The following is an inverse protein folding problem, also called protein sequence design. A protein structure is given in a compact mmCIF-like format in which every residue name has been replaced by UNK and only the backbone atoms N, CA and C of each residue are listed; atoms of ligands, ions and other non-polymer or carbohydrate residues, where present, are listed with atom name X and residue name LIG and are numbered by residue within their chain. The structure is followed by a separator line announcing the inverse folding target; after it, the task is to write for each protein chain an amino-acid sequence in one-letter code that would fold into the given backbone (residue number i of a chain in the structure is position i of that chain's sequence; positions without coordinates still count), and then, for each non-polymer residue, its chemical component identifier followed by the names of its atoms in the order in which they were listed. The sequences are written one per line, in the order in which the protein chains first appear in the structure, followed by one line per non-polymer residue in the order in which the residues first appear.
data_IF_408398262408
#
_entry.id   IF_408398262408
#
_cell.length_a   1.000
_cell.length_b   1.000
_cell.length_c   1.000
_cell.angle_alpha   90.00
_cell.angle_beta   90.00
_cell.angle_gamma   90.00
#
_symmetry.space_group_name_H-M   'P 1'
#
loop_
_entity.id
_entity.type
_entity.pdbx_description
1 polymer ?
#
# COMPACT_ATOMS: atom_id res chain seq x y z
N UNK A 1 -16.09 3.81 -11.93
CA UNK A 1 -15.62 4.49 -11.02
C UNK A 1 -15.45 5.22 -10.06
N UNK A 2 -14.87 5.17 -8.77
CA UNK A 2 -15.58 6.43 -7.66
C UNK A 2 -14.19 6.78 -7.51
N UNK A 3 -14.16 7.70 -7.12
CA UNK A 3 -13.18 8.70 -6.77
C UNK A 3 -13.57 10.46 -6.40
N UNK A 4 -13.70 10.36 -5.29
CA UNK A 4 -14.07 11.76 -4.81
C UNK A 4 -13.18 12.74 -3.87
N UNK A 5 -11.99 12.04 -3.84
CA UNK A 5 -10.41 12.59 -3.57
C UNK A 5 -10.53 12.92 -1.79
N UNK A 6 -9.60 13.64 -1.36
CA UNK A 6 -9.24 13.15 0.15
C UNK A 6 -10.26 13.82 0.73
N UNK A 7 -10.69 13.09 1.64
CA UNK A 7 -11.54 13.77 3.17
C UNK A 7 -11.00 12.96 4.23
N UNK A 8 -11.03 14.66 4.89
CA UNK A 8 -10.55 13.53 6.52
C UNK A 8 -11.89 13.54 7.25
N UNK A 9 -10.98 12.34 8.49
CA UNK A 9 -11.18 11.87 9.16
C UNK A 9 -10.28 11.97 10.43
N UNK A 10 -10.32 12.66 11.59
CA UNK A 10 -10.07 12.69 12.20
C UNK A 10 -8.84 13.81 12.42
N UNK A 11 -8.42 14.04 11.24
CA UNK A 11 -7.13 14.72 10.80
C UNK A 11 -6.23 14.18 9.90
N UNK A 12 -6.89 12.68 9.64
CA UNK A 12 -6.04 11.86 8.07
C UNK A 12 -6.78 12.05 7.59
N UNK A 13 -6.19 12.56 6.33
CA UNK A 13 -6.86 12.67 4.90
C UNK A 13 -6.82 11.20 3.87
N UNK A 14 -8.02 10.32 3.97
CA UNK A 14 -8.24 9.08 3.17
C UNK A 14 -8.99 9.80 1.55
N UNK A 15 -9.01 8.96 1.07
CA UNK A 15 -9.61 9.23 -0.43
C UNK A 15 -11.03 8.22 -0.29
N UNK A 16 -12.25 8.88 -0.90
CA UNK A 16 -13.12 8.24 -1.13
C UNK A 16 -12.65 7.84 -2.22
N UNK A 17 -12.34 6.13 -2.49
CA UNK A 17 -12.49 5.56 -3.80
C UNK A 17 -12.85 4.30 -3.42
N UNK A 18 -13.09 3.69 -4.95
CA UNK A 18 -13.44 2.10 -4.91
C UNK A 18 -12.38 1.58 -5.52
N UNK A 19 -11.94 0.62 -5.49
CA UNK A 19 -11.31 -0.59 -5.98
C UNK A 19 -10.54 0.04 -7.34
N UNK A 20 -11.47 -0.24 -8.57
CA UNK A 20 -10.95 0.42 -9.69
C UNK A 20 -9.91 1.60 -9.61
N UNK A 21 -10.80 2.57 -9.04
CA UNK A 21 -10.01 3.55 -9.09
C UNK A 21 -8.76 3.78 -8.14
N UNK A 22 -8.77 2.62 -7.63
CA UNK A 22 -7.09 2.77 -6.72
C UNK A 22 -5.75 2.07 -7.42
N UNK A 23 -6.45 0.44 -7.82
CA UNK A 23 -5.46 -0.43 -9.04
C UNK A 23 -5.60 0.55 -9.79
N UNK A 24 -6.77 1.25 -11.09
CA UNK A 24 -5.85 2.21 -11.96
C UNK A 24 -4.66 3.16 -11.85
N UNK A 25 -5.24 3.94 -10.51
CA UNK A 25 -3.79 5.36 -10.15
C UNK A 25 -2.32 4.37 -9.82
N UNK A 26 -2.39 3.23 -9.35
CA UNK A 26 -1.32 2.41 -8.76
C UNK A 26 -0.19 2.15 -10.73
N UNK A 27 -1.23 1.45 -11.12
CA UNK A 27 -0.69 0.76 -12.25
C UNK A 27 -0.29 1.76 -13.68
N UNK A 28 -1.40 3.10 -13.61
CA UNK A 28 -0.86 4.44 -13.69
C UNK A 28 0.46 4.67 -13.64
N UNK A 29 0.56 5.10 -12.22
CA UNK A 29 1.79 5.59 -11.68
C UNK A 29 3.42 3.93 -12.00
N UNK A 30 3.04 3.46 -12.18
CA UNK A 30 3.76 2.03 -12.20
C UNK A 30 4.24 2.00 -13.47
N UNK A 31 3.49 2.10 -14.05
CA UNK A 31 4.12 2.74 -15.78
C UNK A 31 4.85 4.17 -16.00
N UNK A 32 4.27 5.19 -15.79
CA UNK A 32 5.23 6.47 -15.89
C UNK A 32 6.65 6.49 -14.66
N UNK A 33 6.51 5.12 -13.93
CA UNK A 33 7.84 5.22 -13.21
C UNK A 33 7.56 6.60 -12.30
N UNK A 34 6.38 6.85 -11.71
CA UNK A 34 6.52 8.13 -10.73
C UNK A 34 6.60 7.19 -9.12
N UNK A 35 7.03 8.30 -8.52
CA UNK A 35 6.92 8.14 -6.93
C UNK A 35 5.39 7.87 -6.69
N UNK A 36 4.86 6.87 -5.73
CA UNK A 36 3.37 6.31 -5.56
C UNK A 36 3.19 6.06 -4.16
N UNK A 37 3.42 6.92 -3.24
CA UNK A 37 3.08 6.24 -2.00
C UNK A 37 2.19 5.55 -1.67
N UNK A 38 1.51 4.78 -1.34
CA UNK A 38 0.10 4.74 -0.62
C UNK A 38 -0.12 3.31 0.24
N UNK A 39 -1.33 3.72 0.95
CA UNK A 39 -1.47 2.67 2.75
C UNK A 39 -3.17 2.30 2.39
N UNK A 40 -3.10 1.52 2.50
CA UNK A 40 -4.80 0.63 3.04
C UNK A 40 -5.06 1.03 4.56
N UNK A 41 -5.81 1.83 5.11
CA UNK A 41 -5.83 2.39 6.53
C UNK A 41 -7.15 1.91 7.03
N UNK A 42 -6.60 1.11 7.92
CA UNK A 42 -8.06 0.70 8.92
C UNK A 42 -8.11 1.43 9.74
N UNK A 43 -9.42 1.22 10.81
CA UNK A 43 -9.35 1.91 11.94
C UNK A 43 -8.26 2.22 13.00
N UNK A 44 -7.63 0.89 13.28
CA UNK A 44 -6.67 1.67 13.90
C UNK A 44 -5.48 2.44 13.42
N UNK A 45 -4.99 1.91 12.16
CA UNK A 45 -4.39 3.44 11.68
C UNK A 45 -4.65 4.65 11.41
N UNK A 46 -6.04 4.92 11.76
CA UNK A 46 -6.77 6.26 11.52
C UNK A 46 -6.53 6.74 13.00
N UNK A 47 -6.66 5.79 13.91
CA UNK A 47 -6.55 6.25 15.06
C UNK A 47 -5.17 6.81 15.97
N UNK A 48 -4.26 6.00 15.26
CA UNK A 48 -2.63 6.07 15.09
C UNK A 48 -2.32 7.40 14.57
N UNK A 49 -2.83 8.07 13.76
CA UNK A 49 -2.73 9.07 13.11
C UNK A 49 -3.51 10.10 13.45
N UNK A 50 -4.90 9.71 14.21
CA UNK A 50 -5.19 10.97 15.19
C UNK A 50 -4.59 11.39 16.14
N UNK A 51 -4.17 10.23 17.04
CA UNK A 51 -3.49 10.57 18.59
C UNK A 51 -1.88 10.62 18.15
N UNK A 52 -1.15 10.94 17.33
CA UNK A 52 0.76 11.24 16.89
C UNK A 52 0.21 11.82 15.66
N UNK A 53 0.71 13.39 15.83
CA UNK A 53 0.77 14.15 14.94
C UNK A 53 2.20 14.21 14.03
N UNK A 54 3.20 13.51 14.08
CA UNK A 54 4.42 13.48 13.19
C UNK A 54 3.46 12.01 12.40
N UNK A 55 3.05 11.05 12.55
CA UNK A 55 2.42 10.40 12.05
C UNK A 55 1.45 10.66 10.94
N UNK A 56 0.76 11.39 11.74
CA UNK A 56 -0.45 12.19 11.21
C UNK A 56 -0.01 12.80 9.76
N UNK A 57 1.42 13.76 9.97
CA UNK A 57 1.67 14.20 8.70
C UNK A 57 2.34 13.42 7.65
N UNK A 58 2.89 12.02 7.84
CA UNK A 58 3.62 11.37 7.29
C UNK A 58 2.26 10.49 6.51
N UNK A 59 1.24 10.22 7.31
CA UNK A 59 -0.19 9.71 6.24
C UNK A 59 -0.48 10.67 5.02
N UNK A 60 -1.04 12.05 5.61
CA UNK A 60 -1.36 12.92 4.88
C UNK A 60 -0.34 13.49 3.74
N UNK A 61 0.78 12.90 3.48
CA UNK A 61 1.74 13.14 2.31
C UNK A 61 1.86 11.90 1.48
N UNK A 62 1.24 10.75 1.79
CA UNK A 62 1.18 9.84 1.03
C UNK A 62 0.19 10.40 -0.28
N UNK A 63 0.11 9.47 -1.42
CA UNK A 63 -0.29 9.96 -2.86
C UNK A 63 -2.06 9.21 -3.05
N UNK A 64 -2.04 8.29 -1.82
CA UNK A 64 -3.21 8.02 -1.87
C UNK A 64 -3.32 6.81 -0.27
N UNK A 65 -4.40 7.02 -0.01
CA UNK A 65 -4.72 6.30 1.00
C UNK A 65 -6.12 5.65 1.05
N UNK A 66 -6.45 4.73 0.69
CA UNK A 66 -7.73 3.77 0.37
C UNK A 66 -8.11 3.55 1.63
N UNK A 67 -9.95 3.75 2.06
CA UNK A 67 -10.45 3.30 3.14
C UNK A 67 -10.39 2.01 3.26
N UNK A 68 -9.98 1.36 4.33
CA UNK A 68 -9.81 0.33 4.72
C UNK A 68 -10.65 0.05 5.97
N UNK A 69 -11.47 -1.30 6.17
CA UNK A 69 -12.00 -1.54 7.09
C UNK A 69 -13.91 -0.89 7.14
N UNK A 70 -14.70 -1.36 7.35
CA UNK A 70 -16.20 -0.63 7.22
C UNK A 70 -16.27 0.39 7.51
N UNK A 71 -15.73 0.92 9.58
CA UNK A 71 -15.95 1.77 9.92
C UNK A 71 -15.18 3.20 9.42
N UNK A 72 -14.52 2.82 8.38
CA UNK A 72 -13.35 4.11 7.86
C UNK A 72 -14.63 4.35 6.28
N UNK A 73 -15.30 3.61 5.91
CA UNK A 73 -16.37 3.79 4.91
C UNK A 73 -17.24 4.51 5.23
N UNK A 74 -17.87 4.04 6.58
CA UNK A 74 -19.26 4.18 6.84
C UNK A 74 -18.66 5.70 7.45
N UNK A 75 -17.65 6.12 8.02
CA UNK A 75 -16.95 7.59 8.42
C UNK A 75 -17.23 8.28 7.21
N UNK A 76 -16.63 8.41 6.27
CA UNK A 76 -16.48 8.99 5.03
C UNK A 76 -17.91 9.08 4.80
N UNK A 77 -18.67 7.92 4.41
CA UNK A 77 -20.19 8.15 3.98
C UNK A 77 -21.30 9.07 4.50
N UNK A 78 -20.90 9.19 6.10
CA UNK A 78 -21.27 9.68 6.91
C UNK A 78 -21.15 11.42 7.14
N UNK A 79 -20.05 11.58 6.98
CA UNK A 79 -19.11 12.76 7.29
C UNK A 79 -18.94 13.47 6.20
N UNK A 80 -19.42 12.86 5.21
CA UNK A 80 -18.51 13.68 3.84
C UNK A 80 -19.35 13.28 2.34
N UNK A 81 -20.52 12.22 2.74
CA UNK A 81 -21.50 12.08 1.55
C UNK A 81 -20.59 10.97 0.43
N UNK A 82 -20.31 10.49 0.79
CA UNK A 82 -18.83 9.60 -0.21
C UNK A 82 -19.70 8.91 -0.67
N UNK A 83 -20.86 8.23 -0.68
CA UNK A 83 -21.51 7.28 -1.23
C UNK A 83 -20.81 6.02 -1.53
N UNK A 84 -19.67 5.43 -1.16
CA UNK A 84 -18.91 4.66 -1.06
C UNK A 84 -20.15 2.94 -0.58
N UNK A 85 -19.83 2.18 -1.50
CA UNK A 85 -20.79 1.09 -1.92
C UNK A 85 -20.02 0.11 -1.05
N UNK A 86 -19.06 -0.10 -0.85
CA UNK A 86 -18.00 -0.58 -0.05
C UNK A 86 -16.27 -0.27 -0.08
N UNK A 87 -16.03 -0.95 0.92
CA UNK A 87 -14.32 -0.59 1.66
C UNK A 87 -13.42 -1.18 0.46
N UNK A 88 -11.97 -0.29 0.54
CA UNK A 88 -11.03 -0.80 -0.29
C UNK A 88 -10.01 -1.63 0.93
N UNK A 89 -10.18 -2.87 1.20
CA UNK A 89 -10.12 -4.01 1.60
C UNK A 89 -8.25 -4.57 1.26
N UNK A 90 -7.24 -3.69 2.02
CA UNK A 90 -5.86 -4.21 1.61
C UNK A 90 -5.23 -5.40 0.90
N UNK A 91 -5.74 -6.74 1.52
CA UNK A 91 -5.59 -8.03 0.90
C UNK A 91 -6.17 -7.88 -0.84
N UNK A 92 -7.47 -7.69 -0.70
CA UNK A 92 -7.97 -7.68 -1.57
C UNK A 92 -7.66 -6.60 -2.79
N UNK A 93 -7.37 -5.79 -2.76
CA UNK A 93 -6.69 -4.67 -3.24
C UNK A 93 -5.26 -5.09 -4.00
N UNK A 94 -4.88 -5.87 -3.26
CA UNK A 94 -3.07 -6.61 -3.49
C UNK A 94 -3.43 -7.43 -4.52
N UNK A 95 -4.40 -8.14 -4.18
CA UNK A 95 -4.68 -9.06 -5.09
C UNK A 95 -5.00 -8.52 -6.80
N UNK A 96 -6.29 -7.13 -6.60
CA UNK A 96 -6.51 -6.83 -7.89
C UNK A 96 -5.02 -6.47 -8.64
N UNK A 97 -4.23 -5.87 -8.08
CA UNK A 97 -3.02 -5.41 -8.41
C UNK A 97 -1.83 -6.19 -9.32
N UNK A 98 -2.52 -7.29 -8.30
CA UNK A 98 -1.43 -8.11 -9.08
C UNK A 98 -1.64 -8.78 -10.18
N UNK A 99 -2.80 -9.02 -10.28
CA UNK A 99 -4.08 -9.59 -11.67
C UNK A 99 -3.39 -8.58 -12.48
N UNK A 100 -3.90 -7.53 -12.28
CA UNK A 100 -3.39 -6.30 -13.34
C UNK A 100 -1.99 -6.27 -13.86
N UNK A 101 -1.14 -5.88 -12.62
CA UNK A 101 0.65 -6.26 -12.61
C UNK A 101 0.76 -7.47 -13.72
N UNK A 102 0.27 -8.67 -13.56
CA UNK A 102 0.66 -9.98 -14.89
C UNK A 102 0.33 -9.52 -15.69
N UNK A 103 -0.82 -8.77 -15.64
CA UNK A 103 -1.52 -8.49 -17.42
C UNK A 103 -0.59 -7.71 -18.37
N UNK A 104 -0.40 -7.03 -17.43
CA UNK A 104 0.16 -5.59 -18.00
C UNK A 104 2.21 -5.90 -17.97
N UNK A 105 2.46 -7.01 -17.40
CA UNK A 105 3.82 -7.03 -17.23
C UNK A 105 5.04 -6.03 -16.57
N UNK A 106 4.14 -5.81 -15.54
CA UNK A 106 4.92 -4.90 -14.65
C UNK A 106 5.33 -5.66 -13.22
N UNK A 107 6.63 -5.74 -13.44
CA UNK A 107 6.66 -6.68 -12.14
C UNK A 107 6.59 -6.14 -10.79
N UNK A 108 6.70 -7.03 -9.96
CA UNK A 108 6.40 -6.87 -8.11
C UNK A 108 7.38 -7.18 -7.57
N UNK A 109 7.81 -5.99 -6.59
CA UNK A 109 8.75 -6.92 -5.05
C UNK A 109 8.18 -6.65 -3.98
N UNK A 110 8.45 -7.91 -3.01
CA UNK A 110 7.87 -8.01 -1.58
C UNK A 110 8.84 -7.65 -0.49
N UNK A 111 8.19 -7.09 0.23
CA UNK A 111 8.84 -6.31 0.81
C UNK A 111 8.47 -6.62 2.87
N UNK A 112 9.27 -7.26 3.78
CA UNK A 112 8.69 -7.41 4.98
C UNK A 112 8.31 -8.94 5.73
N UNK A 113 7.18 -9.32 6.46
CA UNK A 113 7.21 -10.73 7.16
C UNK A 113 8.42 -11.28 7.55
N UNK A 114 8.16 -12.55 7.37
CA UNK A 114 9.09 -13.45 7.68
C UNK A 114 9.67 -14.38 6.36
N UNK A 115 10.67 -15.21 6.38
CA UNK A 115 11.18 -16.23 4.91
C UNK A 115 10.12 -17.01 4.50
N UNK A 116 9.46 -17.82 5.37
CA UNK A 116 8.73 -18.57 5.14
C UNK A 116 7.14 -18.13 5.08
N UNK A 117 6.31 -16.86 5.37
CA UNK A 117 5.84 -16.42 4.89
C UNK A 117 5.60 -15.83 3.58
N UNK A 118 7.06 -15.42 3.24
CA UNK A 118 7.45 -14.84 1.72
C UNK A 118 6.87 -15.78 0.66
N UNK A 119 7.82 -17.02 1.34
CA UNK A 119 7.56 -18.00 0.06
C UNK A 119 6.57 -18.56 -0.09
N UNK A 120 6.09 -18.52 1.02
CA UNK A 120 4.05 -18.97 0.89
C UNK A 120 3.37 -18.04 -0.10
N UNK A 121 3.76 -16.65 0.15
CA UNK A 121 2.76 -15.85 -0.78
C UNK A 121 3.69 -16.03 -2.10
N UNK A 122 5.04 -16.01 -2.44
CA UNK A 122 5.30 -15.75 -3.85
C UNK A 122 4.36 -17.11 -4.42
N UNK A 123 4.67 -18.29 -3.86
CA UNK A 123 4.23 -19.78 -4.18
C UNK A 123 2.16 -19.58 -4.53
N UNK A 124 1.61 -18.99 -3.80
CA UNK A 124 0.21 -18.34 -3.83
C UNK A 124 -0.06 -17.57 -5.14
N UNK A 125 0.96 -16.38 -5.19
CA UNK A 125 0.54 -15.85 -6.26
C UNK A 125 1.23 -15.72 -7.10
N UNK A 126 2.17 -16.66 -7.73
CA UNK A 126 2.36 -17.26 -9.46
C UNK A 126 1.65 -18.54 -9.12
N UNK A 127 0.75 -19.37 -8.87
CA UNK A 127 -0.47 -20.12 -8.83
C UNK A 127 -1.48 -19.53 -9.53
N UNK A 128 -1.58 -18.27 -8.76
CA UNK A 128 -3.01 -17.96 -9.06
C UNK A 128 -2.71 -16.46 -10.15
N UNK A 129 -1.57 -15.80 -10.32
CA UNK A 129 -1.22 -15.33 -11.46
C UNK A 129 -0.13 -15.78 -12.50
N UNK A 130 -0.06 -16.88 -13.10
CA UNK A 130 1.13 -17.88 -13.79
C UNK A 130 1.97 -16.42 -14.36
N UNK A 131 1.60 -15.72 -15.07
CA UNK A 131 2.21 -13.92 -15.89
C UNK A 131 3.04 -13.36 -14.61
N UNK A 132 2.41 -13.40 -13.69
CA UNK A 132 2.86 -12.19 -12.42
C UNK A 132 4.27 -12.34 -12.50
N UNK A 133 5.19 -11.79 -12.64
CA UNK A 133 6.87 -11.19 -12.43
C UNK A 133 6.97 -10.44 -11.09
N UNK A 134 7.78 -11.43 -10.30
CA UNK A 134 8.08 -11.35 -9.42
C UNK A 134 9.61 -11.05 -9.17
N UNK A 135 10.45 -9.79 -9.10
CA UNK A 135 11.78 -9.09 -9.49
C UNK A 135 12.47 -9.62 -8.21
N UNK A 136 11.89 -9.90 -6.80
CA UNK A 136 12.53 -10.01 -5.49
C UNK A 136 11.57 -10.11 -4.56
N UNK A 137 11.85 -10.53 -3.62
CA UNK A 137 11.07 -10.49 -1.93
C UNK A 137 12.19 -10.48 -0.77
N UNK A 138 12.30 -9.89 -0.12
CA UNK A 138 13.12 -9.66 1.61
C UNK A 138 12.60 -9.80 2.34
N UNK A 139 12.92 -11.05 3.67
CA UNK A 139 11.74 -10.67 4.53
C UNK A 139 12.17 -9.67 6.00
N UNK A 140 11.70 -8.79 6.57
CA UNK A 140 11.48 -8.14 7.50
C UNK A 140 12.85 -8.29 8.41
N UNK A 141 13.76 -7.18 9.07
CA UNK A 141 14.84 -7.89 10.23
C UNK A 141 14.00 -8.04 11.24
N UNK A 142 12.79 -7.74 11.83
CA UNK A 142 11.98 -7.54 12.63
C UNK A 142 12.85 -7.02 14.02
N UNK A 143 13.42 -5.45 13.91
CA UNK A 143 14.23 -4.53 14.22
C UNK A 143 14.05 -3.87 13.80
N UNK A 144 14.90 -2.27 14.69
CA UNK A 144 15.49 -1.35 14.32
C UNK A 144 16.85 -1.44 13.18
N UNK A 145 16.27 -1.20 11.79
CA UNK A 145 17.30 -0.82 10.94
C UNK A 145 17.97 0.47 10.70
N UNK A 146 19.94 0.03 10.58
CA UNK A 146 20.38 1.22 10.67
C UNK A 146 20.28 2.54 9.64
N UNK A 147 20.25 3.35 9.36
CA UNK A 147 20.26 4.54 8.02
C UNK A 147 21.19 3.82 7.01
N UNK A 148 21.78 3.07 7.40
CA UNK A 148 22.73 2.44 6.07
C UNK A 148 21.89 1.05 5.37
N UNK A 149 21.35 0.16 6.14
CA UNK A 149 20.54 -0.97 6.03
C UNK A 149 19.21 -0.63 4.94
N UNK A 150 19.01 0.80 5.65
CA UNK A 150 17.46 1.43 4.83
C UNK A 150 17.75 1.60 3.25
N UNK A 151 18.82 2.21 2.96
CA UNK A 151 19.64 2.32 2.19
C UNK A 151 20.09 1.30 0.94
N UNK A 152 20.41 0.12 1.55
CA UNK A 152 21.00 -0.88 0.77
C UNK A 152 19.76 -1.47 0.46
N UNK A 153 18.79 -1.76 1.37
CA UNK A 153 17.20 -2.57 1.26
C UNK A 153 16.71 -1.59 0.15
N UNK A 154 16.79 -0.04 -0.08
CA UNK A 154 16.05 0.89 -0.68
C UNK A 154 16.53 0.12 -2.48
N UNK A 155 17.83 0.09 -2.24
CA UNK A 155 18.93 0.16 -3.59
C UNK A 155 18.56 -1.32 -4.24
N UNK A 156 18.37 -2.54 -3.13
CA UNK A 156 18.36 -3.56 -3.58
C UNK A 156 16.97 -3.64 -4.27
N UNK A 157 15.50 -3.04 -3.88
CA UNK A 157 14.20 -2.86 -4.56
C UNK A 157 14.30 -2.02 -5.48
N UNK A 158 15.34 -1.44 -6.03
CA UNK A 158 15.16 -0.09 -7.03
C UNK A 158 16.06 -0.85 -8.28
N UNK A 159 17.26 -1.74 -7.84
CA UNK A 159 18.07 -2.48 -8.97
C UNK A 159 17.15 -3.76 -9.52
N UNK A 160 16.23 -4.39 -8.29
CA UNK A 160 15.09 -5.21 -9.12
C UNK A 160 14.57 -5.21 -10.18
N UNK A 161 14.47 -4.44 -10.68
CA UNK A 161 13.44 -4.03 -11.73
C UNK A 161 12.40 -3.78 -11.67
N UNK A 162 11.61 -4.00 -10.07
CA UNK A 162 10.33 -4.11 -9.75
C UNK A 162 9.52 -2.01 -10.43
N UNK A 163 8.35 -2.48 -10.56
CA UNK A 163 7.85 -1.50 -10.89
C UNK A 163 6.60 -1.29 -9.16
N UNK A 164 6.64 -1.94 -8.81
CA UNK A 164 5.37 -2.34 -7.44
C UNK A 164 6.03 -2.90 -6.81
N UNK A 165 6.41 -2.54 -5.21
CA UNK A 165 6.43 -2.96 -3.99
C UNK A 165 5.46 -2.96 -2.77
N UNK A 166 5.39 -4.07 -2.53
CA UNK A 166 4.15 -4.50 -1.59
C UNK A 166 4.90 -4.77 -0.12
N UNK A 167 4.38 -3.66 0.50
CA UNK A 167 5.33 -3.73 2.15
C UNK A 167 4.63 -4.01 3.34
N UNK A 168 5.19 -5.47 4.07
CA UNK A 168 4.12 -5.87 4.64
C UNK A 168 5.12 -5.73 5.95
N UNK A 169 5.16 -4.64 6.80
CA UNK A 169 5.88 -4.42 7.98
C UNK A 169 4.90 -4.20 8.97
N UNK A 170 3.71 -4.15 9.38
CA UNK A 170 2.48 -3.52 10.33
C UNK A 170 2.93 -2.03 10.59
N UNK A 171 1.91 -1.74 10.71
CA UNK A 171 1.23 -0.55 11.01
C UNK A 171 2.10 0.11 12.69
N UNK A 172 2.51 1.18 12.77
CA UNK A 172 2.77 2.28 12.10
C UNK A 172 4.37 2.09 11.44
N UNK A 173 4.92 1.51 10.92
CA UNK A 173 6.32 1.18 10.40
C UNK A 173 5.99 1.06 8.99
N UNK A 174 4.82 0.49 8.37
CA UNK A 174 4.91 0.03 7.18
C UNK A 174 4.37 1.52 6.27
N UNK A 175 3.79 2.58 7.12
CA UNK A 175 3.51 3.74 6.49
C UNK A 175 4.55 4.72 6.70
N UNK A 176 5.59 4.86 7.67
CA UNK A 176 6.55 5.12 7.98
C UNK A 176 7.80 4.76 6.88
N UNK A 177 7.63 3.41 6.69
CA UNK A 177 8.94 2.88 5.40
C UNK A 177 8.41 3.90 4.31
N UNK A 178 7.34 3.37 3.72
CA UNK A 178 6.64 4.08 2.84
C UNK A 178 6.49 5.74 2.41
N UNK A 179 6.42 6.37 3.58
CA UNK A 179 6.97 7.72 3.71
C UNK A 179 8.36 8.17 3.36
N UNK A 180 8.87 7.09 3.90
CA UNK A 180 10.60 7.47 3.52
C UNK A 180 11.52 7.06 2.18
N UNK A 181 10.87 6.18 1.63
CA UNK A 181 11.37 5.49 0.73
C UNK A 181 10.22 5.95 -0.94
N UNK A 182 9.69 7.15 -0.27
CA UNK A 182 9.03 7.51 -1.61
C UNK A 182 9.55 8.24 -2.78
#
# INVERSE_FOLDING_TARGET
MVDFGRKSILGVNINAVDYESATDKIIAAAHDKKPFAMSALAVHGVMTGATDAEHRYRLNKLDLIVPDGQPVRWALNWLHGAKLTDRVYGPNLTLKVCERAARENLAIYIYGSKPEVLAKLQENLTRKFPDLKIAGSEPSRFRQISAHEQIEIAQTIKNSGASIVLAGLGCPRQETWVFENR
#
